data_IF_848521695913
#
_entry.id   IF_848521695913
#
_cell.length_a   1.000
_cell.length_b   1.000
_cell.length_c   1.000
_cell.angle_alpha   90.00
_cell.angle_beta   90.00
_cell.angle_gamma   90.00
#
_symmetry.space_group_name_H-M   'P 1'
#
loop_
_entity.id
_entity.type
_entity.pdbx_description
1 polymer ?
#
# COMPACT_ATOMS: atom_id res chain seq x y z
N UNK A 1 12.54 -4.72 -26.27
CA UNK A 1 13.26 -4.06 -25.60
C UNK A 1 13.71 -3.56 -24.42
N UNK A 2 14.98 -3.20 -24.10
CA UNK A 2 14.86 -3.09 -22.28
C UNK A 2 13.92 -2.24 -21.89
N UNK A 3 13.26 -2.16 -20.84
CA UNK A 3 12.18 -1.08 -20.40
C UNK A 3 10.78 -1.07 -21.19
N UNK A 4 10.75 -1.40 -21.75
CA UNK A 4 9.38 -1.15 -22.74
C UNK A 4 8.02 -1.36 -21.66
N UNK A 5 7.89 -2.39 -21.17
CA UNK A 5 7.11 -2.10 -20.20
C UNK A 5 6.45 -0.88 -19.58
N UNK A 6 7.73 -0.29 -19.10
CA UNK A 6 8.11 0.72 -18.01
C UNK A 6 7.89 1.93 -19.36
N UNK A 7 8.50 2.11 -20.66
CA UNK A 7 8.06 3.23 -21.69
C UNK A 7 6.28 3.41 -22.31
N UNK A 8 6.26 2.31 -21.55
CA UNK A 8 4.20 2.25 -22.38
C UNK A 8 3.45 2.46 -21.36
N UNK A 9 3.91 2.79 -20.18
CA UNK A 9 3.03 2.41 -18.98
C UNK A 9 2.50 1.28 -19.31
N UNK A 10 2.41 0.07 -19.32
CA UNK A 10 1.75 -1.25 -19.57
C UNK A 10 1.17 -1.47 -18.53
N UNK A 11 -0.52 -1.61 -19.05
CA UNK A 11 -1.57 -1.59 -17.48
C UNK A 11 -1.48 -2.91 -16.59
N UNK A 12 -0.20 -4.02 -17.39
CA UNK A 12 -0.24 -5.37 -16.66
C UNK A 12 1.01 -5.48 -16.34
N UNK A 13 2.17 -4.87 -17.14
CA UNK A 13 3.71 -5.01 -16.71
C UNK A 13 4.45 -4.31 -16.51
N UNK A 14 3.93 -2.81 -16.91
CA UNK A 14 4.47 -1.94 -16.31
C UNK A 14 4.45 -1.27 -14.91
N UNK A 15 4.57 -0.09 -14.54
CA UNK A 15 3.88 0.74 -13.31
C UNK A 15 2.30 0.34 -12.85
N UNK A 16 1.81 0.48 -11.73
CA UNK A 16 0.60 0.83 -11.30
C UNK A 16 0.50 2.26 -11.45
N UNK A 17 -0.95 2.42 -11.72
CA UNK A 17 -1.59 4.05 -12.12
C UNK A 17 -1.62 4.38 -10.64
N UNK A 18 -1.62 5.28 -9.87
CA UNK A 18 -2.21 5.96 -8.42
C UNK A 18 -3.87 5.43 -8.15
N UNK A 19 -4.52 4.86 -9.06
CA UNK A 19 -5.30 3.96 -8.68
C UNK A 19 -5.40 2.90 -8.68
N UNK A 20 -4.74 2.50 -9.08
CA UNK A 20 -4.79 0.82 -8.63
C UNK A 20 -3.62 0.57 -7.43
N UNK A 21 -2.55 0.94 -7.08
CA UNK A 21 -1.57 1.34 -5.87
C UNK A 21 -2.51 1.69 -4.68
N UNK A 22 -3.14 2.41 -4.93
CA UNK A 22 -3.72 3.38 -3.57
C UNK A 22 -5.03 2.25 -3.56
N UNK A 23 -5.86 2.37 -4.60
CA UNK A 23 -6.92 0.37 -4.38
C UNK A 23 -6.27 -0.82 -3.37
N UNK A 24 -5.22 -1.31 -4.23
CA UNK A 24 -4.80 -2.38 -3.34
C UNK A 24 -3.97 -1.95 -2.11
N UNK A 25 -3.18 -0.89 -2.02
CA UNK A 25 -3.32 -1.00 -0.40
C UNK A 25 -4.04 -0.73 0.50
N UNK A 26 -5.13 0.20 0.35
CA UNK A 26 -6.31 0.17 1.34
C UNK A 26 -6.86 -0.96 1.44
N UNK A 27 -7.07 -1.70 0.22
CA UNK A 27 -7.54 -3.32 -0.14
C UNK A 27 -7.15 -4.17 0.83
N UNK A 28 -5.63 -3.82 0.79
CA UNK A 28 -4.07 -4.82 1.77
C UNK A 28 -4.61 -4.06 3.38
N UNK A 29 -4.80 -3.20 3.44
CA UNK A 29 -4.73 -2.58 4.83
C UNK A 29 -6.45 -3.05 5.62
N UNK A 30 -7.31 -3.31 4.75
CA UNK A 30 -8.71 -4.10 5.15
C UNK A 30 -8.78 -5.54 5.55
N UNK A 31 -7.63 -6.38 4.57
CA UNK A 31 -8.23 -7.50 5.14
C UNK A 31 -7.07 -8.13 5.67
N UNK A 32 -6.04 -6.96 6.32
CA UNK A 32 -5.18 -7.03 7.31
C UNK A 32 -6.46 -6.67 8.27
N UNK A 33 -7.08 -5.86 8.57
CA UNK A 33 -7.95 -5.78 9.79
C UNK A 33 -8.93 -6.68 9.94
N UNK A 34 -9.16 -7.69 9.01
CA UNK A 34 -10.35 -8.49 8.67
C UNK A 34 -9.53 -9.94 9.21
N UNK A 35 -7.97 -9.84 9.33
CA UNK A 35 -7.56 -11.06 9.82
C UNK A 35 -7.15 -11.78 8.60
N UNK A 36 -7.91 -11.36 7.13
CA UNK A 36 -7.18 -12.05 6.00
C UNK A 36 -5.80 -11.94 5.72
N UNK A 37 -5.04 -10.66 5.79
CA UNK A 37 -3.84 -11.20 5.23
C UNK A 37 -2.80 -10.55 7.03
N UNK A 38 -2.00 -11.66 6.49
CA UNK A 38 -1.00 -11.64 8.04
C UNK A 38 -0.17 -10.63 8.33
N UNK A 39 0.11 -10.24 9.25
CA UNK A 39 1.26 -9.38 9.61
C UNK A 39 2.66 -9.22 8.72
N UNK A 40 3.54 -10.51 8.30
CA UNK A 40 4.01 -10.51 7.48
C UNK A 40 3.86 -10.37 6.01
N UNK A 41 2.30 -10.50 5.90
CA UNK A 41 2.10 -10.37 3.63
C UNK A 41 1.90 -8.76 3.95
N UNK A 42 1.21 -8.00 5.19
CA UNK A 42 1.43 -6.51 4.77
C UNK A 42 2.79 -5.94 5.46
N UNK A 43 3.55 -6.03 6.29
CA UNK A 43 4.95 -5.51 6.26
C UNK A 43 5.58 -5.51 4.88
N UNK A 44 5.73 -6.93 4.13
CA UNK A 44 5.99 -7.38 2.99
C UNK A 44 5.77 -6.39 1.84
N UNK A 45 4.37 -6.23 1.88
CA UNK A 45 3.98 -5.44 0.47
C UNK A 45 4.33 -4.31 0.73
N UNK A 46 4.24 -3.16 2.15
CA UNK A 46 4.23 -2.34 2.25
C UNK A 46 5.47 -1.57 2.33
N UNK A 47 7.15 -2.67 2.46
CA UNK A 47 7.80 -2.53 2.41
C UNK A 47 8.46 -1.98 0.32
N UNK A 48 8.14 -3.49 -0.36
CA UNK A 48 8.03 -3.27 -1.25
C UNK A 48 7.22 -1.99 -2.05
N UNK A 49 6.17 -1.78 -1.49
CA UNK A 49 5.73 -0.30 -2.14
C UNK A 49 6.40 0.94 -1.69
N UNK A 50 7.06 1.01 -0.62
CA UNK A 50 7.81 2.05 -0.08
C UNK A 50 9.13 2.48 -0.36
N UNK A 51 9.50 0.86 -0.91
CA UNK A 51 11.43 1.04 -1.56
C UNK A 51 11.26 0.55 -2.55
N UNK A 52 10.73 -0.05 -3.75
CA UNK A 52 10.75 0.11 -4.65
C UNK A 52 11.91 -1.29 -4.74
N UNK A 53 12.71 -1.84 -3.75
CA UNK A 53 13.53 -2.71 -3.75
C UNK A 53 13.20 -3.89 -4.07
N UNK A 54 14.09 -5.34 -4.54
CA UNK A 54 13.84 -6.23 -4.71
C UNK A 54 13.52 -7.53 -3.85
N UNK A 55 12.77 -8.15 -3.54
CA UNK A 55 12.13 -9.34 -2.70
C UNK A 55 13.51 -9.82 -1.89
N UNK A 56 14.47 -10.31 -2.77
CA UNK A 56 15.89 -10.47 -2.19
C UNK A 56 16.61 -9.73 -1.10
N UNK A 57 15.88 -8.35 -1.63
CA UNK A 57 17.03 -7.16 -0.87
C UNK A 57 16.62 -7.23 0.65
N UNK A 58 15.05 -7.31 0.96
CA UNK A 58 14.13 -6.95 1.75
C UNK A 58 14.31 -8.50 3.08
N UNK A 59 14.07 -9.41 1.80
CA UNK A 59 14.30 -10.45 3.22
C UNK A 59 15.82 -10.79 3.58
N UNK A 60 16.55 -10.30 3.08
CA UNK A 60 17.84 -10.14 4.12
C UNK A 60 18.25 -9.31 5.08
N UNK A 61 17.21 -8.51 5.60
CA UNK A 61 16.62 -7.94 6.66
C UNK A 61 16.80 -8.61 7.76
N UNK A 62 17.49 -7.93 8.72
CA UNK A 62 17.04 -8.36 10.30
C UNK A 62 16.94 -7.59 11.42
N UNK A 63 16.11 -7.90 12.34
CA UNK A 63 15.41 -6.95 13.27
C UNK A 63 16.27 -5.38 13.62
N UNK A 64 17.49 -5.66 14.19
CA UNK A 64 18.69 -4.25 14.41
C UNK A 64 18.40 -3.69 13.06
N UNK A 65 18.27 -3.99 11.76
CA UNK A 65 17.76 -2.99 10.69
C UNK A 65 16.91 -1.80 10.43
N UNK A 66 16.14 -2.02 11.23
CA UNK A 66 14.68 -1.01 12.04
C UNK A 66 15.39 0.14 12.72
N UNK A 67 15.52 1.64 11.84
CA UNK A 67 16.81 2.41 13.00
C UNK A 67 15.25 3.30 13.26
N UNK A 68 15.51 3.81 14.28
CA UNK A 68 14.62 5.06 14.98
C UNK A 68 15.97 5.75 15.27
N UNK A 69 15.68 7.49 14.70
CA UNK A 69 16.63 8.36 15.06
C UNK A 69 15.85 9.08 15.63
N UNK A 70 15.96 9.83 16.95
CA UNK A 70 15.67 11.07 17.46
C UNK A 70 16.14 12.06 16.90
N UNK A 71 14.65 12.76 16.50
CA UNK A 71 15.07 14.71 15.73
C UNK A 71 15.18 15.41 17.07
N UNK A 72 15.28 16.95 16.59
CA UNK A 72 15.34 18.01 17.36
C UNK A 72 13.50 17.85 17.92
N UNK A 73 13.11 19.09 19.00
CA UNK A 73 11.59 18.73 19.55
C UNK A 73 10.99 17.33 19.80
N UNK A 74 11.53 16.29 20.08
CA UNK A 74 10.97 15.20 20.42
C UNK A 74 10.32 14.59 19.28
N UNK A 75 10.46 14.44 18.35
CA UNK A 75 10.21 14.51 16.85
C UNK A 75 11.08 12.96 16.80
N UNK A 76 11.01 12.10 15.77
CA UNK A 76 11.51 10.86 15.48
C UNK A 76 11.41 10.83 13.70
N UNK A 77 12.65 10.29 13.11
CA UNK A 77 12.71 9.96 11.69
C UNK A 77 12.62 8.00 11.31
N UNK A 78 12.14 7.53 11.10
CA UNK A 78 12.14 5.80 11.01
C UNK A 78 13.10 5.41 9.64
N UNK A 79 13.92 4.42 9.89
CA UNK A 79 14.58 4.24 8.86
C UNK A 79 14.79 2.49 8.71
N UNK A 80 15.11 2.08 7.87
CA UNK A 80 15.27 0.73 7.25
C UNK A 80 16.40 0.34 6.82
N UNK A 81 17.66 -0.33 7.14
CA UNK A 81 19.09 -0.29 6.33
C UNK A 81 18.99 -1.76 5.82
N UNK A 82 18.56 -1.61 4.04
CA UNK A 82 18.25 -2.31 3.25
C UNK A 82 19.66 -3.19 2.95
N UNK A 83 20.15 -4.57 3.04
CA UNK A 83 21.22 -4.60 2.27
C UNK A 83 20.95 -4.87 0.80
N UNK A 84 22.24 -4.57 0.26
CA UNK A 84 22.34 -4.00 -1.08
C UNK A 84 22.85 -5.77 -1.57
N UNK A 85 22.86 -6.14 -2.85
CA UNK A 85 22.91 -7.27 -3.35
C UNK A 85 23.02 -7.56 -4.83
N UNK A 86 23.86 -8.44 -5.50
CA UNK A 86 24.44 -8.26 -6.83
C UNK A 86 25.92 -7.24 -7.00
N UNK A 87 26.15 -6.77 -5.85
CA UNK A 87 27.65 -6.28 -5.77
C UNK A 87 28.63 -7.37 -6.27
N UNK A 88 29.61 -6.85 -6.79
CA UNK A 88 30.86 -7.45 -7.72
C UNK A 88 31.67 -7.58 -6.07
N UNK A 89 31.60 -9.14 -6.10
CA UNK A 89 32.84 -9.41 -5.46
C UNK A 89 31.77 -9.16 -3.12
N UNK A 90 30.81 -8.86 -3.48
CA UNK A 90 30.41 -8.46 -2.38
C UNK A 90 29.75 -10.04 -1.27
N UNK A 91 30.38 -10.04 -0.10
CA UNK A 91 29.60 -11.37 0.96
C UNK A 91 28.31 -10.44 1.73
N UNK A 92 27.53 -11.48 2.04
CA UNK A 92 26.30 -11.82 2.71
C UNK A 92 26.35 -9.86 3.22
N UNK A 93 25.24 -9.34 3.23
CA UNK A 93 25.13 -8.07 4.47
C UNK A 93 26.63 -7.37 4.58
N UNK A 94 27.33 -7.41 2.91
CA UNK A 94 28.18 -6.39 3.21
C UNK A 94 28.03 -4.94 3.16
N UNK A 95 27.31 -4.44 2.09
CA UNK A 95 26.98 -3.26 1.85
C UNK A 95 25.65 -3.04 2.28
N UNK A 96 24.89 -1.86 2.97
CA UNK A 96 23.64 -1.19 3.06
C UNK A 96 23.09 -0.21 2.45
N UNK A 97 21.28 0.26 1.99
CA UNK A 97 21.89 1.26 1.47
C UNK A 97 20.11 1.49 2.83
N UNK A 98 20.10 3.11 3.03
CA UNK A 98 19.67 3.67 4.13
C UNK A 98 18.27 3.79 3.37
N UNK A 99 17.01 3.53 4.24
CA UNK A 99 15.47 3.89 3.08
C UNK A 99 14.72 4.55 4.48
N UNK A 100 14.66 5.83 4.21
CA UNK A 100 13.18 6.50 5.14
C UNK A 100 11.95 5.93 4.95
N UNK A 101 11.17 5.34 5.93
CA UNK A 101 9.85 5.18 5.54
C UNK A 101 9.06 6.44 6.80
N UNK A 102 7.82 6.09 6.41
CA UNK A 102 7.05 7.32 7.26
C UNK A 102 6.51 6.30 8.31
N UNK A 103 5.64 6.85 9.09
CA UNK A 103 5.21 6.29 10.53
C UNK A 103 4.89 5.15 10.81
N UNK A 104 3.51 5.52 9.87
CA UNK A 104 2.75 3.97 9.50
C UNK A 104 3.34 2.77 9.01
N UNK A 105 4.46 2.79 8.10
CA UNK A 105 5.07 1.69 7.16
C UNK A 105 5.35 1.24 8.96
N UNK A 106 6.30 2.10 9.63
CA UNK A 106 7.26 1.98 10.52
C UNK A 106 6.73 0.95 12.11
N UNK A 107 5.29 1.39 12.32
CA UNK A 107 4.39 0.79 13.21
C UNK A 107 4.05 -0.52 12.92
N UNK A 108 3.92 -0.86 10.91
CA UNK A 108 3.71 -2.01 10.57
C UNK A 108 4.90 -2.86 10.96
N UNK A 109 5.83 -2.44 10.54
CA UNK A 109 7.34 -3.34 10.93
C UNK A 109 7.74 -3.82 11.97
N UNK A 110 6.60 -2.67 13.20
CA UNK A 110 7.55 -3.07 14.55
C UNK A 110 6.50 -4.25 15.15
N UNK A 111 4.98 -4.59 14.23
CA UNK A 111 4.42 -5.46 14.48
C UNK A 111 4.90 -6.88 14.23
N UNK A 112 5.41 -6.79 12.83
CA UNK A 112 6.08 -7.64 12.48
C UNK A 112 7.29 -8.04 13.67
N UNK A 113 8.33 -7.26 13.98
CA UNK A 113 9.36 -7.50 14.92
C UNK A 113 8.85 -7.89 16.35
N UNK A 114 7.87 -7.68 16.67
CA UNK A 114 7.12 -8.22 18.01
C UNK A 114 6.42 -9.83 17.55
N UNK A 115 6.33 -9.76 16.19
CA UNK A 115 5.73 -11.00 15.82
C UNK A 115 6.98 -11.90 15.62
N UNK A 116 8.38 -11.62 15.16
CA UNK A 116 8.90 -12.66 15.22
C UNK A 116 9.73 -13.18 16.30
N UNK A 117 9.98 -11.74 16.75
CA UNK A 117 10.34 -12.51 18.36
C UNK A 117 9.67 -13.41 19.11
N UNK A 118 7.92 -13.13 19.10
CA UNK A 118 7.48 -13.54 20.11
C UNK A 118 7.20 -15.77 19.30
N UNK A 119 7.55 -15.72 17.70
CA UNK A 119 7.33 -16.93 17.09
C UNK A 119 8.87 -17.44 17.41
N UNK A 120 9.74 -16.74 17.46
CA UNK A 120 11.33 -17.54 18.19
C UNK A 120 11.21 -17.92 19.41
N UNK A 121 10.63 -16.99 20.93
CA UNK A 121 10.35 -17.43 22.17
C UNK A 121 9.27 -18.67 22.22
N UNK A 122 8.53 -18.57 21.68
CA UNK A 122 7.74 -19.93 21.77
C UNK A 122 7.94 -20.93 21.21
N UNK A 123 9.02 -21.41 19.92
CA UNK A 123 9.22 -22.22 19.55
C UNK A 123 10.65 -22.32 20.54
N UNK A 124 11.31 -21.78 21.28
CA UNK A 124 12.65 -21.82 22.07
C UNK A 124 11.58 -22.13 23.36
N UNK A 125 10.83 -22.13 24.18
CA UNK A 125 10.08 -22.18 25.14
C UNK A 125 10.89 -20.81 26.19
N UNK A 126 11.38 -20.37 25.90
CA UNK A 126 12.44 -18.96 26.68
C UNK A 126 12.32 -18.06 26.30
N UNK A 127 12.94 -16.70 26.84
CA UNK A 127 12.87 -15.33 26.40
C UNK A 127 14.30 -15.24 25.61
N UNK A 128 14.57 -14.77 24.84
CA UNK A 128 15.83 -14.24 24.45
C UNK A 128 16.18 -13.24 24.63
N UNK A 129 17.80 -12.90 24.37
CA UNK A 129 18.58 -11.91 24.98
C UNK A 129 18.40 -10.70 23.77
N UNK A 130 18.66 -9.40 24.45
CA UNK A 130 18.19 -8.65 22.96
C UNK A 130 19.17 -8.52 21.85
N UNK A 131 20.34 -8.92 22.40
CA UNK A 131 21.77 -8.99 21.50
C UNK A 131 21.54 -9.69 20.53
N UNK A 132 20.68 -11.10 20.58
CA UNK A 132 19.86 -12.12 19.78
C UNK A 132 18.99 -11.82 19.09
N UNK A 133 17.51 -10.98 19.46
CA UNK A 133 16.91 -10.54 19.02
C UNK A 133 17.30 -9.56 17.98
N UNK A 134 18.30 -8.62 17.89
CA UNK A 134 18.68 -8.52 17.05
C UNK A 134 19.25 -8.77 15.58
N UNK A 135 19.47 -9.67 16.07
CA UNK A 135 20.64 -10.43 14.82
C UNK A 135 19.07 -11.40 14.16
N UNK A 136 18.09 -11.65 14.48
CA UNK A 136 17.27 -12.09 14.07
C UNK A 136 16.97 -12.13 12.61
N UNK A 137 16.09 -12.32 12.03
CA UNK A 137 15.59 -11.83 10.69
C UNK A 137 14.25 -11.52 10.45
N UNK A 138 13.72 -10.35 9.84
CA UNK A 138 12.36 -9.92 9.86
C UNK A 138 11.86 -10.43 9.29
N UNK A 139 12.12 -11.46 8.34
CA UNK A 139 11.32 -12.43 7.46
C UNK A 139 12.19 -13.79 7.55
N UNK A 140 11.75 -14.42 8.52
CA UNK A 140 12.74 -15.54 8.76
C UNK A 140 11.89 -16.97 8.06
N UNK A 141 12.42 -17.94 7.89
CA UNK A 141 11.76 -19.36 7.41
C UNK A 141 11.09 -20.19 8.62
N UNK A 142 10.02 -20.27 8.33
CA UNK A 142 9.39 -21.19 9.13
C UNK A 142 9.62 -22.59 9.22
N UNK A 143 10.11 -23.11 7.97
CA UNK A 143 10.68 -24.39 8.05
C UNK A 143 12.40 -24.67 8.56
N UNK A 144 13.14 -23.70 9.00
CA UNK A 144 14.02 -23.55 9.73
C UNK A 144 13.91 -23.46 11.07
N UNK A 145 12.94 -22.61 11.59
CA UNK A 145 12.57 -21.98 12.65
C UNK A 145 12.14 -23.08 13.81
N UNK A 146 10.92 -24.65 12.65
CA UNK A 146 10.84 -25.56 13.57
C UNK A 146 11.86 -26.33 13.58
N UNK A 147 12.65 -26.35 13.00
CA UNK A 147 13.96 -27.00 13.25
C UNK A 147 15.04 -26.52 14.77
N UNK A 148 14.64 -25.52 15.28
CA UNK A 148 15.22 -25.03 16.38
C UNK A 148 14.78 -25.67 17.60
N UNK A 149 16.11 -25.92 18.43
CA UNK A 149 16.25 -26.63 19.48
C UNK A 149 16.59 -25.92 20.66
N UNK A 150 17.37 -25.19 20.85
CA UNK A 150 18.08 -24.43 21.63
C UNK A 150 18.74 -23.41 21.19
N UNK A 151 18.92 -22.06 22.58
CA UNK A 151 19.59 -21.09 22.11
C UNK A 151 20.95 -20.69 21.33
N UNK A 152 21.71 -21.91 21.97
CA UNK A 152 22.63 -22.46 21.27
C UNK A 152 23.09 -22.68 19.41
N UNK A 153 21.76 -23.56 19.29
CA UNK A 153 21.65 -24.05 18.10
C UNK A 153 21.37 -22.44 17.12
N UNK A 154 20.31 -22.04 17.87
CA UNK A 154 19.90 -20.24 16.89
C UNK A 154 21.17 -19.47 17.00
N UNK A 155 22.07 -19.78 17.60
CA UNK A 155 23.47 -18.36 17.63
C UNK A 155 23.90 -19.02 16.76
N UNK A 156 24.24 -21.22 16.32
CA UNK A 156 25.19 -21.02 14.98
C UNK A 156 23.93 -20.52 13.90
N UNK A 157 23.02 -21.00 13.68
CA UNK A 157 22.31 -20.40 12.77
C UNK A 157 22.44 -18.88 12.26
N UNK A 158 22.69 -17.90 13.16
CA UNK A 158 22.29 -16.68 12.77
C UNK A 158 23.82 -16.23 12.07
N UNK A 159 24.74 -17.29 12.50
CA UNK A 159 26.22 -16.94 11.57
C UNK A 159 26.27 -17.35 10.19
N UNK A 160 25.32 -18.38 9.65
CA UNK A 160 25.00 -18.95 8.67
C UNK A 160 23.67 -18.49 7.43
N UNK A 161 23.08 -17.37 7.91
CA UNK A 161 22.44 -16.74 7.57
C UNK A 161 21.05 -17.67 7.10
N UNK A 162 20.84 -18.96 7.56
CA UNK A 162 20.02 -19.79 6.93
C UNK A 162 18.48 -19.97 7.34
N UNK A 163 18.57 -18.52 8.49
CA UNK A 163 16.96 -18.63 8.87
C UNK A 163 16.33 -17.51 7.94
N UNK A 164 17.06 -16.82 7.37
CA UNK A 164 16.40 -15.97 6.77
C UNK A 164 15.13 -16.35 5.29
N UNK A 165 14.08 -15.82 5.41
CA UNK A 165 12.91 -16.54 4.38
C UNK A 165 13.68 -16.79 3.05
N UNK A 166 13.30 -17.92 2.34
CA UNK A 166 13.23 -18.11 1.39
C UNK A 166 12.66 -17.75 -0.11
N UNK A 167 13.21 -17.30 -1.28
CA UNK A 167 12.36 -16.76 -2.47
C UNK A 167 10.79 -16.86 -2.61
N UNK A 168 10.93 -18.34 -2.60
CA UNK A 168 9.38 -18.95 -2.88
C UNK A 168 8.24 -18.83 -1.64
N UNK A 169 8.96 -18.85 -0.38
CA UNK A 169 7.78 -18.41 0.60
C UNK A 169 7.29 -16.76 0.50
N UNK A 170 8.48 -15.50 -0.09
CA UNK A 170 8.02 -14.72 -0.33
C UNK A 170 7.31 -14.42 -1.85
N UNK A 171 7.47 -15.08 -2.50
CA UNK A 171 6.34 -15.00 -3.39
C UNK A 171 5.16 -16.07 -3.12
N UNK A 172 4.57 -16.92 -2.24
CA UNK A 172 3.57 -17.26 -2.33
C UNK A 172 2.79 -16.60 -1.11
N UNK A 173 3.52 -15.99 -0.02
CA UNK A 173 3.20 -14.48 0.63
C UNK A 173 2.42 -13.32 -0.09
N UNK A 174 3.15 -13.03 -1.24
CA UNK A 174 2.63 -11.86 -1.59
C UNK A 174 1.30 -12.37 -2.96
N UNK A 175 1.42 -13.62 -3.23
CA UNK A 175 0.17 -14.14 -3.95
C UNK A 175 -1.05 -14.40 -3.00
N UNK A 176 -0.80 -14.97 -1.86
CA UNK A 176 -1.97 -15.16 -1.04
C UNK A 176 -2.54 -13.70 -0.85
N UNK A 177 -1.82 -12.39 -0.41
CA UNK A 177 -2.14 -11.37 -0.36
C UNK A 177 -2.80 -10.92 -1.25
N UNK A 178 -2.36 -10.80 -2.37
CA UNK A 178 -3.29 -10.71 -3.80
C UNK A 178 -3.91 -11.40 -4.06
N UNK A 179 -4.46 -12.44 -4.07
CA UNK A 179 -5.61 -13.57 -3.88
C UNK A 179 -6.87 -13.01 -2.95
N UNK A 180 -6.44 -12.41 -2.06
CA UNK A 180 -7.45 -12.30 -0.85
C UNK A 180 -7.60 -10.74 -0.95
N UNK A 181 -7.20 -9.84 -1.67
CA UNK A 181 -7.60 -8.65 -2.04
C UNK A 181 -8.48 -8.13 -3.12
N UNK A 182 -8.48 -9.25 -4.54
CA UNK A 182 -9.49 -9.24 -5.54
C UNK A 182 -9.59 -8.16 -6.07
N UNK A 183 -8.78 -7.07 -5.63
CA UNK A 183 -8.45 -5.52 -6.10
C UNK A 183 -8.52 -5.84 -8.28
N UNK A 184 -9.77 -4.61 -8.30
CA UNK A 184 -9.63 -4.60 -10.21
C UNK A 184 -8.78 -3.53 -10.88
N UNK A 185 -8.34 -3.60 -12.06
CA UNK A 185 -7.58 -2.59 -12.34
C UNK A 185 -8.61 -1.29 -13.35
N UNK A 186 -8.69 -0.37 -12.79
CA UNK A 186 -9.61 0.65 -13.46
C UNK A 186 -8.78 0.69 -15.51
N UNK A 187 -7.56 0.54 -15.32
CA UNK A 187 -7.44 0.44 -16.99
C UNK A 187 -7.71 -0.85 -17.89
N UNK A 188 -7.83 -1.76 -17.01
CA UNK A 188 -8.34 -3.26 -17.63
C UNK A 188 -9.42 -3.81 -18.23
N UNK A 189 -10.50 -3.46 -16.13
CA UNK A 189 -11.10 -4.09 -15.96
C UNK A 189 -11.23 -5.05 -15.47
N UNK A 190 -9.85 -6.08 -15.30
CA UNK A 190 -9.49 -7.19 -14.79
C UNK A 190 -8.79 -7.10 -13.32
N UNK A 191 -8.79 -8.42 -13.09
CA UNK A 191 -8.07 -8.77 -11.55
C UNK A 191 -6.64 -7.82 -11.73
N UNK A 192 -6.17 -7.22 -10.48
CA UNK A 192 -4.89 -6.32 -10.67
C UNK A 192 -3.79 -7.52 -11.06
N UNK A 193 -2.85 -7.45 -11.79
CA UNK A 193 -1.74 -8.17 -11.47
C UNK A 193 -0.77 -7.25 -10.65
N UNK A 194 -0.25 -8.16 -9.57
CA UNK A 194 0.37 -7.33 -8.79
C UNK A 194 1.95 -8.40 -8.39
N UNK A 195 3.33 -7.73 -9.05
CA UNK A 195 4.29 -8.53 -8.35
C UNK A 195 5.07 -7.65 -8.45
N UNK A 196 6.67 -8.15 -7.56
CA UNK A 196 7.25 -7.41 -7.00
C UNK A 196 8.07 -5.83 -7.69
N UNK A 197 8.24 -6.22 -8.71
CA UNK A 197 8.87 -5.47 -10.32
C UNK A 197 7.67 -4.12 -10.64
N UNK A 198 6.64 -4.32 -10.98
CA UNK A 198 5.49 -3.14 -10.74
C UNK A 198 5.70 -2.14 -9.49
N UNK A 199 5.76 -2.67 -8.72
CA UNK A 199 6.32 -1.47 -7.12
C UNK A 199 7.32 -0.82 -7.80
N UNK A 200 8.40 -0.90 -8.14
CA UNK A 200 9.61 -1.31 -8.30
C UNK A 200 9.42 0.12 -9.89
N UNK A 201 8.76 -0.89 -10.40
CA UNK A 201 8.59 0.27 -11.77
C UNK A 201 7.49 1.42 -10.98
N UNK A 202 6.83 1.41 -10.77
CA UNK A 202 5.97 2.94 -9.94
C UNK A 202 6.85 3.82 -9.20
N UNK A 203 7.30 3.24 -8.40
CA UNK A 203 7.91 4.45 -7.46
C UNK A 203 9.31 4.75 -8.25
N UNK A 204 10.15 4.34 -9.45
CA UNK A 204 10.69 5.28 -10.43
C UNK A 204 10.13 5.94 -11.24
N UNK A 205 9.12 5.43 -11.43
CA UNK A 205 8.11 6.10 -12.45
C UNK A 205 7.72 7.72 -11.58
N UNK A 206 7.19 7.81 -11.03
CA UNK A 206 6.41 8.72 -9.64
C UNK A 206 8.04 9.46 -9.97
N UNK A 207 9.23 9.09 -9.06
CA UNK A 207 9.63 9.90 -8.82
C UNK A 207 10.83 10.60 -10.49
N UNK A 208 10.25 9.83 -11.80
CA UNK A 208 10.53 10.82 -12.93
C UNK A 208 9.72 11.68 -13.31
N UNK A 209 8.25 11.76 -12.89
CA UNK A 209 7.30 12.31 -12.82
C UNK A 209 7.65 13.95 -11.95
N UNK A 210 7.94 13.64 -11.07
CA UNK A 210 8.18 14.15 -9.75
C UNK A 210 9.60 15.15 -10.31
N UNK A 211 9.82 15.25 -11.34
CA UNK A 211 11.12 15.81 -11.58
C UNK A 211 12.81 15.13 -11.30
N UNK A 212 12.64 13.97 -10.71
CA UNK A 212 14.23 13.37 -10.04
C UNK A 212 14.63 13.53 -11.61
N UNK A 213 16.06 13.71 -11.52
CA UNK A 213 17.03 13.42 -12.41
C UNK A 213 17.63 11.78 -12.23
N UNK A 214 18.16 11.09 -13.64
CA UNK A 214 18.72 9.89 -13.40
C UNK A 214 19.49 9.42 -12.68
N UNK A 215 20.10 10.26 -12.00
CA UNK A 215 21.32 9.91 -10.93
C UNK A 215 20.40 8.93 -9.47
N UNK A 216 19.32 10.28 -9.33
CA UNK A 216 18.67 10.40 -8.29
C UNK A 216 17.61 8.58 -8.36
N UNK A 217 17.16 8.61 -9.41
CA UNK A 217 15.85 7.33 -9.21
C UNK A 217 16.94 6.35 -9.57
N UNK A 218 18.37 6.55 -9.84
CA UNK A 218 18.81 5.64 -9.62
C UNK A 218 19.61 5.20 -7.99
N UNK A 219 19.75 5.98 -7.13
CA UNK A 219 20.08 5.72 -6.46
C UNK A 219 18.92 5.25 -5.23
N UNK A 220 17.70 6.31 -5.63
CA UNK A 220 16.11 5.93 -4.80
C UNK A 220 15.98 3.71 -5.10
N UNK A 221 16.34 3.26 -6.37
CA UNK A 221 16.02 1.82 -6.55
C UNK A 221 16.96 1.21 -6.19
N UNK A 222 18.60 1.84 -5.56
CA UNK A 222 19.81 1.03 -5.90
C UNK A 222 20.14 0.42 -7.03
N UNK A 223 20.71 1.00 -7.88
CA UNK A 223 21.38 0.68 -9.08
C UNK A 223 22.32 0.79 -8.88
N UNK A 224 23.63 -0.04 -9.44
CA UNK A 224 25.13 0.85 -9.39
C UNK A 224 26.09 1.54 -9.93
N UNK A 225 24.66 1.44 -11.30
CA UNK A 225 24.89 2.66 -12.35
C UNK A 225 23.58 2.91 -13.13
N UNK A 226 23.52 4.11 -13.77
CA UNK A 226 22.59 4.70 -14.12
C UNK A 226 21.67 4.21 -15.81
N UNK A 227 22.54 2.77 -16.02
CA UNK A 227 22.43 2.81 -17.13
C UNK A 227 20.67 1.84 -17.79
N UNK A 228 20.10 1.22 -16.43
CA UNK A 228 18.50 0.90 -16.69
C UNK A 228 17.28 2.20 -15.62
N UNK A 229 18.21 3.59 -15.20
CA UNK A 229 17.29 4.19 -14.98
C UNK A 229 16.63 5.27 -15.71
N UNK A 230 17.09 5.58 -16.80
CA UNK A 230 16.78 6.19 -18.02
C UNK A 230 15.74 5.89 -18.63
N UNK A 231 14.99 4.42 -18.12
CA UNK A 231 13.44 3.96 -18.83
C UNK A 231 13.14 4.37 -18.07
N UNK A 232 12.63 4.84 -16.81
CA UNK A 232 12.08 6.09 -15.99
C UNK A 232 11.61 7.80 -16.90
N UNK A 233 12.53 7.87 -16.65
CA UNK A 233 13.07 9.52 -17.29
C UNK A 233 12.22 9.75 -18.87
N UNK A 234 12.53 8.66 -19.55
CA UNK A 234 12.07 9.04 -21.35
C UNK A 234 10.36 8.89 -21.13
N UNK A 235 9.36 8.74 -19.69
CA UNK A 235 7.93 8.95 -19.88
C UNK A 235 7.73 9.62 -19.13
N UNK A 236 8.20 11.11 -18.70
CA UNK A 236 7.48 12.36 -18.36
C UNK A 236 6.65 13.05 -19.87
N UNK A 237 5.68 12.20 -20.24
CA UNK A 237 4.59 13.33 -20.98
C UNK A 237 4.23 13.86 -19.67
N UNK A 238 4.65 15.13 -19.97
CA UNK A 238 3.66 16.63 -19.42
C UNK A 238 2.01 16.04 -19.50
N UNK A 239 1.74 16.02 -18.58
CA UNK A 239 -0.21 16.50 -18.53
C UNK A 239 -0.46 14.33 -18.53
N UNK A 240 -0.12 13.80 -17.41
CA UNK A 240 -0.79 12.64 -17.50
C UNK A 240 -2.55 12.66 -17.60
N UNK A 241 -2.67 12.22 -18.37
CA UNK A 241 -4.53 11.70 -18.86
C UNK A 241 -5.39 13.03 -18.43
N UNK A 242 -6.20 13.42 -18.49
CA UNK A 242 -7.33 14.17 -17.96
C UNK A 242 -8.24 12.86 -17.74
N UNK A 243 -9.18 12.15 -16.47
CA UNK A 243 -9.69 11.35 -16.19
C UNK A 243 -11.32 12.24 -17.12
N UNK A 244 -11.00 12.17 -18.78
CA UNK A 244 -12.23 12.34 -19.46
C UNK A 244 -13.17 12.10 -18.67
N UNK A 245 -14.28 13.19 -18.76
CA UNK A 245 -15.48 13.06 -18.13
C UNK A 245 -16.53 11.91 -18.51
N UNK A 246 -16.22 11.50 -20.14
CA UNK A 246 -16.90 10.03 -20.64
C UNK A 246 -16.34 8.72 -20.14
N UNK A 247 -15.46 8.98 -19.53
CA UNK A 247 -14.48 7.68 -19.38
C UNK A 247 -15.13 6.66 -17.64
N UNK A 248 -15.33 8.50 -17.25
CA UNK A 248 -16.42 7.81 -15.86
C UNK A 248 -17.64 7.07 -14.97
N UNK A 249 -18.20 7.01 -16.29
CA UNK A 249 -19.35 6.42 -16.77
C UNK A 249 -19.26 4.74 -17.00
N UNK A 250 -18.16 4.57 -17.17
CA UNK A 250 -17.87 3.11 -17.92
C UNK A 250 -17.45 2.41 -17.35
N UNK A 251 -15.77 3.24 -16.07
CA UNK A 251 -14.95 2.49 -15.72
C UNK A 251 -16.02 1.73 -14.02
N UNK A 252 -17.14 2.66 -13.60
CA UNK A 252 -17.75 2.31 -12.38
C UNK A 252 -18.39 1.21 -12.20
N UNK A 253 -17.97 0.29 -13.29
CA UNK A 253 -18.60 -1.14 -13.01
C UNK A 253 -17.34 -1.85 -12.77
N UNK A 254 -16.49 -1.71 -13.02
CA UNK A 254 -15.36 -2.54 -12.92
C UNK A 254 -14.27 -2.56 -12.22
N UNK A 255 -14.35 -1.16 -11.12
CA UNK A 255 -13.36 -0.35 -10.57
C UNK A 255 -13.66 -1.44 -8.59
N UNK A 256 -14.31 -1.76 -8.39
CA UNK A 256 -14.93 -2.13 -6.96
C UNK A 256 -14.25 -1.41 -5.78
N UNK A 257 -14.08 0.07 -6.18
CA UNK A 257 -13.47 1.06 -5.38
C UNK A 257 -14.49 1.70 -4.21
N UNK A 258 -16.04 1.68 -3.91
CA UNK A 258 -16.66 1.74 -2.95
C UNK A 258 -16.42 0.27 -2.15
N UNK A 259 -15.79 0.51 -0.97
CA UNK A 259 -15.75 -0.45 0.12
C UNK A 259 -16.92 -0.86 1.05
N UNK A 260 -17.75 -0.21 0.82
CA UNK A 260 -18.86 0.17 2.44
C UNK A 260 -20.01 -0.50 1.60
N UNK A 261 -21.03 -0.47 2.53
CA UNK A 261 -22.48 -1.02 1.83
C UNK A 261 -23.44 0.30 1.51
N UNK A 262 -24.71 0.16 1.17
CA UNK A 262 -25.45 1.01 1.03
C UNK A 262 -26.55 0.40 1.78
N UNK A 263 -27.34 1.09 2.55
CA UNK A 263 -28.41 1.39 3.33
C UNK A 263 -29.85 1.89 2.94
N UNK A 264 -30.95 1.59 2.80
CA UNK A 264 -32.64 2.37 2.09
C UNK A 264 -32.43 3.86 2.72
N UNK A 265 -31.99 4.09 4.52
CA UNK A 265 -32.05 5.12 5.33
C UNK A 265 -30.98 5.06 6.29
N UNK A 266 -30.82 5.88 6.94
CA UNK A 266 -30.37 6.43 8.49
C UNK A 266 -30.91 5.03 9.26
N UNK A 267 -32.39 5.14 9.54
CA UNK A 267 -32.63 4.00 10.26
C UNK A 267 -32.50 2.55 10.28
N UNK A 268 -31.73 2.45 8.85
CA UNK A 268 -31.45 0.49 8.35
C UNK A 268 -29.81 0.77 8.80
N UNK A 269 -29.41 1.93 8.99
CA UNK A 269 -27.65 1.95 9.59
C UNK A 269 -27.46 1.27 10.84
N UNK A 270 -26.49 0.45 10.72
CA UNK A 270 -25.80 0.65 12.21
C UNK A 270 -25.27 1.39 12.97
N UNK A 271 -25.51 1.93 14.25
CA UNK A 271 -25.20 3.26 15.15
C UNK A 271 -25.58 4.15 14.48
N UNK A 272 -27.01 4.01 14.17
CA UNK A 272 -27.89 5.23 13.30
C UNK A 272 -28.69 6.04 14.53
N UNK A 273 -28.37 5.35 16.03
CA UNK A 273 -28.81 6.01 16.90
C UNK A 273 -27.54 6.92 17.95
N UNK A 274 -26.30 6.96 17.08
CA UNK A 274 -25.09 7.35 18.04
C UNK A 274 -25.02 8.44 17.47
N UNK A 275 -24.73 9.86 18.78
CA UNK A 275 -24.12 10.94 18.04
C UNK A 275 -23.16 10.94 17.10
N UNK A 276 -23.24 11.68 16.37
CA UNK A 276 -21.47 11.98 15.45
C UNK A 276 -21.40 10.55 14.70
N UNK A 277 -22.01 9.52 14.47
CA UNK A 277 -22.18 8.78 13.30
C UNK A 277 -22.43 9.10 11.76
N UNK A 278 -23.39 10.04 12.10
CA UNK A 278 -23.41 10.71 10.52
C UNK A 278 -22.57 11.43 9.91
N UNK A 279 -22.73 10.73 8.74
CA UNK A 279 -21.19 11.49 8.17
C UNK A 279 -22.41 12.00 7.05
N UNK A 280 -21.85 13.59 7.23
CA UNK A 280 -21.99 14.57 6.40
C UNK A 280 -21.23 15.50 4.73
N UNK A 281 -21.96 15.95 4.14
CA UNK A 281 -20.81 16.24 2.70
C UNK A 281 -20.75 17.35 3.44
N UNK A 282 -19.93 17.83 2.70
CA UNK A 282 -19.48 19.52 2.17
C UNK A 282 -20.20 20.72 2.71
N UNK A 283 -21.71 20.09 2.00
CA UNK A 283 -23.13 21.16 2.37
C UNK A 283 -23.59 20.99 3.82
N UNK A 284 -23.34 19.64 4.48
CA UNK A 284 -23.68 19.56 6.13
C UNK A 284 -24.80 18.63 6.04
N UNK A 285 -25.41 18.04 4.66
CA UNK A 285 -26.44 17.27 4.50
C UNK A 285 -26.06 15.86 4.49
N UNK A 286 -26.66 15.22 5.41
CA UNK A 286 -25.92 13.65 5.99
C UNK A 286 -26.23 12.65 4.53
N UNK A 287 -25.18 12.07 4.33
CA UNK A 287 -25.09 11.05 3.09
C UNK A 287 -24.67 9.62 3.65
N UNK A 288 -24.72 9.75 4.91
CA UNK A 288 -24.78 8.40 4.80
C UNK A 288 -24.00 7.91 6.84
N UNK A 289 -23.84 6.54 7.53
CA UNK A 289 -23.36 6.10 8.73
C UNK A 289 -22.01 5.58 8.85
N UNK A 290 -21.49 5.98 9.78
CA UNK A 290 -20.37 5.00 9.79
C UNK A 290 -21.02 4.32 11.37
N UNK A 291 -19.77 3.09 10.48
CA UNK A 291 -20.45 1.70 10.97
C UNK A 291 -18.79 1.12 12.28
N UNK A 292 -17.98 2.15 12.11
CA UNK A 292 -16.82 2.02 13.05
C UNK A 292 -17.06 2.46 14.43
N UNK A 293 -16.60 1.65 15.28
CA UNK A 293 -17.29 1.60 16.44
C UNK A 293 -16.18 2.66 17.41
N UNK A 294 -14.54 2.81 17.01
CA UNK A 294 -13.77 3.42 17.41
C UNK A 294 -13.99 4.75 16.74
N UNK A 295 -12.95 5.58 17.36
CA UNK A 295 -12.47 6.86 16.64
C UNK A 295 -11.48 7.00 15.30
N UNK A 296 -12.06 7.77 14.82
CA UNK A 296 -11.59 7.97 13.29
C UNK A 296 -11.43 9.43 13.13
N UNK A 297 -10.36 9.53 12.59
CA UNK A 297 -9.11 10.91 12.48
C UNK A 297 -9.24 11.50 11.06
N UNK A 298 -10.45 10.72 10.33
CA UNK A 298 -9.83 10.89 8.69
C UNK A 298 -10.63 12.07 8.56
N UNK A 299 -10.44 12.68 7.17
CA UNK A 299 -11.05 14.21 6.41
C UNK A 299 -12.26 13.72 5.91
N UNK A 300 -13.47 13.30 7.29
CA UNK A 300 -14.46 12.72 6.28
C UNK A 300 -15.38 13.83 5.95
N UNK A 301 -15.94 13.76 4.48
CA UNK A 301 -16.02 12.63 4.15
C UNK A 301 -15.63 11.50 3.22
N UNK A 302 -14.72 12.22 2.34
CA UNK A 302 -13.87 12.13 1.55
C UNK A 302 -13.36 10.88 1.84
N UNK A 303 -12.95 10.16 2.66
CA UNK A 303 -11.84 8.95 2.72
C UNK A 303 -13.09 7.42 3.09
N UNK A 304 -14.85 8.18 3.64
CA UNK A 304 -15.83 7.05 3.86
C UNK A 304 -15.95 6.29 2.52
N UNK A 305 -15.89 6.44 1.20
CA UNK A 305 -16.78 5.95 0.36
C UNK A 305 -15.81 5.25 -0.30
N UNK A 306 -14.08 4.91 0.22
CA UNK A 306 -13.26 3.87 0.05
C UNK A 306 -13.13 2.82 1.29
N UNK A 307 -13.68 3.43 2.72
CA UNK A 307 -13.60 2.67 3.86
C UNK A 307 -14.90 1.87 3.85
N UNK A 308 -14.61 0.36 4.63
CA UNK A 308 -15.33 -0.55 4.98
C UNK A 308 -16.32 -0.44 5.81
N UNK A 309 -16.60 0.69 6.54
CA UNK A 309 -17.53 1.11 7.66
C UNK A 309 -18.13 1.59 7.50
N UNK A 310 -18.33 2.52 6.04
CA UNK A 310 -19.35 3.22 5.87
C UNK A 310 -20.57 2.60 4.90
N UNK A 311 -21.58 3.47 5.23
CA UNK A 311 -22.97 2.84 5.28
C UNK A 311 -23.51 3.75 4.05
N UNK A 312 -23.43 3.91 3.42
CA UNK A 312 -24.06 5.15 2.04
C UNK A 312 -25.69 5.31 1.92
N UNK A 313 -26.22 6.40 2.24
CA UNK A 313 -27.75 5.82 2.34
C UNK A 313 -28.30 6.25 1.01
N UNK A 314 -29.25 5.32 0.90
CA UNK A 314 -29.77 5.30 -0.91
C UNK A 314 -30.36 6.41 -1.47
N UNK A 315 -30.30 7.14 -0.21
CA UNK A 315 -31.27 8.94 -0.95
C UNK A 315 -30.12 9.92 -0.52
N UNK A 316 -29.54 9.33 -0.45
CA UNK A 316 -27.76 10.40 -0.05
C UNK A 316 -27.39 11.31 -1.15
N UNK A 317 -26.98 12.23 -1.15
CA UNK A 317 -26.57 13.44 -2.01
C UNK A 317 -25.20 13.18 -2.81
N UNK A 318 -25.12 11.74 -3.08
CA UNK A 318 -23.92 11.06 -3.70
C UNK A 318 -23.54 12.15 -5.02
N UNK A 319 -24.56 12.73 -5.93
CA UNK A 319 -24.18 12.97 -7.19
C UNK A 319 -23.31 14.54 -6.84
N UNK A 320 -23.95 15.41 -5.70
CA UNK A 320 -23.65 16.73 -5.31
C UNK A 320 -22.05 16.85 -4.86
N UNK A 321 -21.82 15.39 -4.10
CA UNK A 321 -20.98 15.35 -3.47
C UNK A 321 -20.04 15.16 -4.68
N UNK A 322 -20.09 13.84 -5.37
CA UNK A 322 -19.34 13.50 -6.78
C UNK A 322 -18.92 14.48 -7.65
N UNK A 323 -19.84 15.90 -8.35
CA UNK A 323 -19.90 16.86 -8.74
C UNK A 323 -18.77 17.97 -7.91
N UNK A 324 -18.73 17.86 -6.58
CA UNK A 324 -17.63 18.83 -6.16
C UNK A 324 -16.56 18.14 -5.74
N UNK A 325 -16.31 16.99 -5.79
CA UNK A 325 -14.91 16.08 -6.20
C UNK A 325 -14.33 16.62 -6.99
N UNK A 326 -14.83 16.44 -8.34
CA UNK A 326 -14.70 16.73 -9.68
C UNK A 326 -14.37 18.11 -9.72
N UNK A 327 -15.31 19.02 -9.95
CA UNK A 327 -14.74 20.24 -9.36
C UNK A 327 -13.10 20.46 -8.56
N UNK A 328 -13.03 20.22 -7.29
CA UNK A 328 -12.29 20.19 -6.26
C UNK A 328 -10.92 19.85 -6.44
N UNK A 329 -10.97 18.88 -7.57
CA UNK A 329 -9.77 18.10 -8.43
C UNK A 329 -9.42 18.60 -9.30
N UNK A 330 -10.03 19.62 -10.12
CA UNK A 330 -9.93 20.84 -11.18
C UNK A 330 -9.00 22.04 -10.59
N UNK A 331 -9.82 22.64 -9.09
CA UNK A 331 -9.55 23.78 -8.52
C UNK A 331 -7.58 23.28 -8.39
N UNK A 332 -7.17 22.14 -7.52
CA UNK A 332 -6.18 22.03 -7.08
C UNK A 332 -5.35 21.87 -8.48
N UNK A 333 -5.75 20.79 -9.65
CA UNK A 333 -4.43 21.18 -10.38
C UNK A 333 -4.22 22.55 -11.50
N UNK A 334 -5.33 23.34 -11.16
CA UNK A 334 -5.71 25.29 -12.01
C UNK A 334 -4.64 25.56 -10.97
N UNK A 335 -4.44 25.52 -9.24
CA UNK A 335 -3.72 25.86 -8.29
C UNK A 335 -2.24 25.48 -8.59
N UNK A 336 -1.99 24.30 -8.34
CA UNK A 336 -0.39 23.62 -8.49
C UNK A 336 0.40 23.43 -9.65
N UNK A 337 -0.59 22.96 -10.46
CA UNK A 337 -0.12 22.67 -11.87
C UNK A 337 0.36 21.28 -11.45
N UNK A 338 0.28 20.50 -10.71
CA UNK A 338 0.59 19.33 -10.54
C UNK A 338 -0.53 17.89 -10.20
N UNK A 339 -0.58 17.41 -11.72
CA UNK A 339 -1.69 16.44 -11.76
C UNK A 339 -1.34 15.28 -10.52
N UNK A 340 -0.34 14.83 -10.11
CA UNK A 340 -0.33 13.99 -8.95
C UNK A 340 -0.72 14.24 -8.05
N UNK A 341 -0.77 15.07 -7.21
CA UNK A 341 -1.06 16.22 -6.44
C UNK A 341 -3.18 16.56 -6.75
N UNK A 342 -3.45 16.69 -8.22
CA UNK A 342 -5.11 16.56 -8.37
C UNK A 342 -5.21 14.73 -8.15
N UNK A 343 -4.56 14.04 -8.82
CA UNK A 343 -4.74 13.02 -9.06
C UNK A 343 -5.11 12.04 -7.27
N UNK A 344 -4.89 12.33 -6.63
CA UNK A 344 -5.58 12.06 -5.07
C UNK A 344 -6.53 12.02 -4.85
N UNK A 345 -7.34 12.68 -5.72
CA UNK A 345 -9.00 12.43 -5.80
C UNK A 345 -9.60 11.16 -6.35
N UNK A 346 -8.30 10.92 -7.61
CA UNK A 346 -9.49 10.24 -8.40
C UNK A 346 -9.84 8.52 -7.87
N UNK A 347 -9.85 8.13 -6.79
CA UNK A 347 -10.21 7.08 -6.28
C UNK A 347 -11.58 6.92 -5.44
N UNK A 348 -11.25 8.28 -4.81
CA UNK A 348 -12.09 8.71 -4.22
C UNK A 348 -13.64 9.21 -5.47
N UNK A 349 -13.39 10.02 -6.63
CA UNK A 349 -14.37 9.93 -7.77
C UNK A 349 -15.16 8.90 -7.87
N UNK A 350 -13.72 7.77 -8.45
CA UNK A 350 -14.67 6.74 -8.71
C UNK A 350 -15.80 5.62 -7.83
N UNK A 351 -15.51 5.79 -6.61
CA UNK A 351 -16.06 5.02 -4.99
C UNK A 351 -17.38 5.80 -5.11
N UNK A 352 -17.62 6.85 -5.47
CA UNK A 352 -18.71 8.04 -5.19
C UNK A 352 -19.47 7.57 -6.43
N UNK A 353 -19.05 7.88 -8.06
CA UNK A 353 -19.32 7.19 -8.73
C UNK A 353 -20.30 6.06 -9.12
N UNK A 354 -19.62 4.52 -8.65
CA UNK A 354 -20.14 3.92 -7.85
C UNK A 354 -21.30 3.31 -6.83
N UNK A 355 -21.07 4.57 -6.05
CA UNK A 355 -22.53 4.29 -5.34
C UNK A 355 -23.65 4.81 -6.08
N UNK A 356 -23.35 5.40 -6.44
CA UNK A 356 -24.35 6.66 -7.85
C UNK A 356 -25.30 5.44 -8.65
N UNK A 357 -24.01 5.00 -8.92
CA UNK A 357 -24.54 3.72 -9.83
C UNK A 357 -25.58 2.72 -9.26
N UNK A 358 -25.07 2.27 -7.89
CA UNK A 358 -25.74 0.94 -7.21
C UNK A 358 -27.27 1.39 -6.84
N UNK A 359 -26.93 2.50 -6.37
CA UNK A 359 -27.92 3.48 -5.81
C UNK A 359 -29.09 3.45 -6.72
N UNK A 360 -28.74 3.89 -8.25
CA UNK A 360 -29.89 3.69 -9.29
C UNK A 360 -30.13 2.29 -9.67
N UNK A 361 -29.69 1.72 -9.60
CA UNK A 361 -29.59 0.12 -9.99
C UNK A 361 -30.95 -0.09 -9.00
N UNK A 362 -30.59 -0.14 -7.18
CA UNK A 362 -31.76 -0.68 -6.63
C UNK A 362 -32.74 -0.04 -6.80
N UNK A 363 -32.76 1.50 -7.22
CA UNK A 363 -34.32 2.13 -7.13
C UNK A 363 -35.02 1.59 -8.32
N UNK A 364 -34.33 1.17 -9.32
CA UNK A 364 -34.81 0.77 -10.53
C UNK A 364 -35.40 -0.77 -10.36
N UNK A 365 -35.15 -1.23 -9.36
CA UNK A 365 -35.52 -2.75 -9.19
C UNK A 365 -36.78 -3.03 -8.03
N UNK A 366 -36.27 -1.86 -7.74
CA UNK A 366 -37.73 -1.61 -6.79
C UNK A 366 -39.25 -0.21 -7.04
N UNK A 367 -39.11 -0.06 -8.54
CA UNK A 367 -39.88 0.35 -9.33
C UNK A 367 -40.59 -0.25 -10.10
#
# INVERSE_FOLDING_TARGET
MKGDAVKRLHPEEGPFSDVEVQGFMETVSMKFEQGLVSKTGLALVMLLQASGRRPWQLLNLRLKDLLLVPVAQGFFRYFVNVPRIKQRGGSFRAEFRKVEVIKIIWDVLQLQYEHVVSQFEAQLGSTISEEIVSELPLFYDEQELVKLKSIEHLNTLLELDTLHMVRRQAGQILQEVVDKCEVYSERTGKCLKVFPRRFRYTLGTRAAREGCGVIIIAELLDHSNTDNAHVYTRNVPEHGAHIDRLVGKHLTRYAAAFSGTIVESKSKAQRCEVPGSDIRDHTGVGTGTCGHEGRCDANVPMPCYTCIHFQAWLNGPHEKFYTHLVQERTAIFHSTQDNAVAAALDRTIIAVAEVIEVCRQMKAQAS
#
